data_IF_252398050403
#
_entry.id   IF_252398050403
#
_cell.length_a   1.000
_cell.length_b   1.000
_cell.length_c   1.000
_cell.angle_alpha   90.00
_cell.angle_beta   90.00
_cell.angle_gamma   90.00
#
_symmetry.space_group_name_H-M   'P 1'
#
loop_
_entity.id
_entity.type
_entity.pdbx_description
1 polymer ?
#
# COMPACT_ATOMS: atom_id res chain seq x y z
N UNK A 1 10.13 22.43 10.94
CA UNK A 1 8.93 22.28 10.75
C UNK A 1 9.00 20.58 10.14
N UNK A 2 8.74 19.45 10.97
CA UNK A 2 8.40 18.70 9.93
C UNK A 2 7.38 18.92 9.04
N UNK A 3 7.65 17.93 7.36
CA UNK A 3 6.83 18.77 6.61
C UNK A 3 5.48 17.64 6.75
N UNK A 4 4.37 18.24 7.12
CA UNK A 4 3.10 17.98 7.07
C UNK A 4 2.57 17.31 5.90
N UNK A 5 3.07 17.94 4.39
CA UNK A 5 2.68 16.98 3.42
C UNK A 5 2.60 15.89 3.16
N UNK A 6 3.99 15.65 4.06
CA UNK A 6 4.65 14.33 3.42
C UNK A 6 3.51 13.09 4.31
N UNK A 7 3.55 13.97 5.87
CA UNK A 7 2.58 13.15 6.13
C UNK A 7 1.19 13.18 5.88
N UNK A 8 0.47 13.62 5.54
CA UNK A 8 -0.79 14.01 4.81
C UNK A 8 -1.05 12.74 3.87
N UNK A 9 0.08 12.85 2.64
CA UNK A 9 0.35 12.08 1.90
C UNK A 9 0.46 10.51 2.59
N UNK A 10 1.12 10.03 3.61
CA UNK A 10 1.16 9.09 4.34
C UNK A 10 -0.06 8.24 4.63
N UNK A 11 -0.90 9.16 4.72
CA UNK A 11 -2.10 8.77 5.66
C UNK A 11 -2.58 8.76 4.58
N UNK A 12 -3.12 9.11 3.79
CA UNK A 12 -3.96 9.06 2.51
C UNK A 12 -3.83 8.07 2.09
N UNK A 13 -2.06 7.74 1.38
CA UNK A 13 -2.04 6.52 0.56
C UNK A 13 -2.49 5.32 1.05
N UNK A 14 -2.18 4.99 2.22
CA UNK A 14 -2.25 3.76 3.39
C UNK A 14 -3.92 3.84 3.72
N UNK A 15 -4.52 4.93 3.73
CA UNK A 15 -5.82 4.74 3.71
C UNK A 15 -6.69 4.56 2.38
N UNK A 16 -6.18 4.43 1.33
CA UNK A 16 -6.71 4.41 -0.01
C UNK A 16 -6.48 3.25 -0.46
N UNK A 17 -5.17 2.80 -0.24
CA UNK A 17 -4.65 1.24 -0.59
C UNK A 17 -5.50 0.38 0.18
N UNK A 18 -5.47 0.59 1.83
CA UNK A 18 -6.45 -0.62 2.47
C UNK A 18 -7.69 -0.43 2.24
N UNK A 19 -8.53 0.81 1.89
CA UNK A 19 -9.71 0.70 1.09
C UNK A 19 -9.97 0.03 -0.10
N UNK A 20 -9.03 0.72 -1.09
CA UNK A 20 -9.04 -0.21 -2.08
C UNK A 20 -8.98 -2.05 -2.45
N UNK A 21 -7.95 -2.80 -1.54
CA UNK A 21 -7.75 -3.68 -1.55
C UNK A 21 -8.80 -4.69 -0.75
N UNK A 22 -9.61 -4.03 0.74
CA UNK A 22 -10.87 -4.48 1.01
C UNK A 22 -12.05 -4.16 0.28
N UNK A 23 -12.18 -3.27 -0.49
CA UNK A 23 -13.39 -3.24 -1.37
C UNK A 23 -13.46 -3.80 -2.82
N UNK A 24 -12.15 -4.08 -3.21
CA UNK A 24 -11.86 -4.83 -4.08
C UNK A 24 -11.22 -6.30 -4.28
N UNK A 25 -10.60 -6.68 -3.27
CA UNK A 25 -9.93 -8.00 -3.36
C UNK A 25 -11.64 -9.04 -2.35
N UNK A 26 -10.83 -10.45 -2.06
CA UNK A 26 -11.67 -11.35 -1.63
C UNK A 26 -12.72 -10.89 -0.39
N UNK A 27 -12.43 -10.16 0.32
CA UNK A 27 -12.42 -10.01 1.86
C UNK A 27 -14.18 -8.98 1.37
N UNK A 28 -14.46 -8.24 -0.04
CA UNK A 28 -15.49 -7.71 -0.18
C UNK A 28 -16.33 -8.78 -0.66
N UNK A 29 -16.27 -10.24 -1.14
CA UNK A 29 -17.10 -11.16 -1.51
C UNK A 29 -17.53 -11.80 -0.04
N UNK A 30 -16.77 -11.59 0.73
CA UNK A 30 -17.21 -12.42 2.59
C UNK A 30 -18.17 -11.91 3.17
N UNK A 31 -18.17 -10.28 2.91
CA UNK A 31 -18.93 -8.89 3.75
C UNK A 31 -19.91 -9.12 2.68
N UNK A 32 -20.33 -9.16 1.42
CA UNK A 32 -21.71 -9.36 0.77
C UNK A 32 -22.10 -10.56 1.24
N UNK A 33 -21.43 -11.72 1.53
CA UNK A 33 -22.27 -12.99 1.86
C UNK A 33 -22.74 -13.04 3.39
N UNK A 34 -22.61 -12.18 4.34
CA UNK A 34 -22.77 -11.57 5.43
C UNK A 34 -21.62 -12.48 6.40
N UNK A 35 -20.74 -13.27 6.00
CA UNK A 35 -19.52 -13.55 6.37
C UNK A 35 -18.55 -13.10 7.62
N UNK A 36 -18.19 -11.51 6.83
CA UNK A 36 -17.79 -10.33 8.10
C UNK A 36 -18.68 -9.31 7.81
N UNK A 37 -18.81 -8.79 9.25
CA UNK A 37 -19.41 -7.36 9.17
C UNK A 37 -18.71 -6.10 8.85
N UNK A 38 -19.86 -5.41 8.88
CA UNK A 38 -19.44 -4.32 8.88
C UNK A 38 -18.44 -3.81 9.43
N UNK A 39 -18.60 -4.10 11.25
CA UNK A 39 -17.54 -3.50 12.64
C UNK A 39 -16.17 -4.46 11.96
N UNK A 40 -15.94 -5.47 11.88
CA UNK A 40 -14.83 -6.17 11.41
C UNK A 40 -13.88 -5.84 10.62
N UNK A 41 -14.81 -5.54 9.12
CA UNK A 41 -14.17 -5.29 8.03
C UNK A 41 -13.98 -3.66 8.23
N UNK A 42 -14.50 -2.94 8.98
CA UNK A 42 -13.47 -1.35 9.55
C UNK A 42 -12.66 -1.68 10.76
N UNK A 43 -12.61 -2.55 11.90
CA UNK A 43 -11.40 -2.81 12.20
C UNK A 43 -10.66 -3.24 11.23
N UNK A 44 -10.33 -4.72 10.86
CA UNK A 44 -8.93 -4.40 9.92
C UNK A 44 -8.43 -3.77 9.05
N UNK A 45 -9.50 -3.12 8.24
CA UNK A 45 -9.08 -1.81 7.88
C UNK A 45 -8.19 -0.47 8.41
N UNK A 46 -8.66 -0.40 9.27
CA UNK A 46 -7.72 0.43 10.33
C UNK A 46 -6.94 -0.07 11.11
N UNK A 47 -6.66 -1.85 11.20
CA UNK A 47 -5.33 -1.83 12.03
C UNK A 47 -4.38 -1.70 10.42
N UNK A 48 -4.73 -2.50 9.20
CA UNK A 48 -3.72 -2.37 8.38
C UNK A 48 -3.27 -0.89 7.85
N UNK A 49 -4.40 -0.05 8.10
CA UNK A 49 -3.64 0.94 6.94
C UNK A 49 -2.96 2.00 8.52
N UNK A 50 -3.11 2.03 9.45
CA UNK A 50 -1.79 2.61 11.02
C UNK A 50 -1.15 1.86 10.77
N UNK A 51 -0.79 0.70 10.26
CA UNK A 51 0.56 -0.47 10.16
C UNK A 51 1.11 0.16 8.79
N UNK A 52 0.54 0.18 7.80
CA UNK A 52 1.19 0.71 6.12
C UNK A 52 1.73 2.30 6.46
N UNK A 53 0.37 3.46 7.42
CA UNK A 53 1.44 4.48 7.56
C UNK A 53 2.22 4.65 8.19
N UNK A 54 2.60 3.63 9.44
CA UNK A 54 4.16 3.57 10.09
C UNK A 54 5.37 2.80 8.96
N UNK A 55 4.78 1.89 8.41
CA UNK A 55 6.07 1.54 7.86
C UNK A 55 6.43 2.82 6.44
N UNK A 56 5.58 3.45 5.65
CA UNK A 56 5.65 4.48 5.26
C UNK A 56 6.20 5.87 5.78
N UNK A 57 6.10 5.86 6.76
CA UNK A 57 6.76 7.05 7.75
C UNK A 57 8.09 6.76 7.71
N UNK A 58 8.28 5.58 8.36
CA UNK A 58 10.07 4.89 8.61
C UNK A 58 11.19 5.19 6.90
N UNK A 59 10.21 5.06 6.43
CA UNK A 59 10.98 4.70 4.97
C UNK A 59 11.15 6.58 4.27
N UNK A 60 9.79 6.77 3.63
CA UNK A 60 9.93 8.38 3.39
C UNK A 60 10.00 9.27 4.15
N UNK A 61 9.36 9.83 5.32
CA UNK A 61 9.96 10.98 6.22
C UNK A 61 11.11 10.58 7.12
N UNK A 62 11.31 9.51 7.80
CA UNK A 62 12.46 8.87 8.55
C UNK A 62 13.76 8.43 7.30
N UNK A 63 13.62 7.94 6.62
CA UNK A 63 14.54 7.84 5.88
C UNK A 63 15.43 6.26 6.45
N UNK A 64 14.76 5.94 7.36
CA UNK A 64 15.79 4.84 8.07
C UNK A 64 15.74 3.25 7.87
N UNK A 65 16.11 3.07 6.99
CA UNK A 65 16.41 2.09 6.22
C UNK A 65 16.72 0.48 7.56
N UNK A 66 17.77 1.30 8.38
CA UNK A 66 17.92 0.29 9.83
C UNK A 66 16.73 -0.39 10.34
N UNK A 67 15.97 0.73 10.83
CA UNK A 67 14.56 0.86 11.65
C UNK A 67 13.46 0.03 10.73
N UNK A 68 13.79 0.07 9.33
CA UNK A 68 12.78 -0.52 8.26
C UNK A 68 12.75 -2.53 8.04
N UNK A 69 14.53 -2.54 8.08
CA UNK A 69 14.79 -4.09 7.96
C UNK A 69 14.80 -4.45 10.00
N UNK A 70 14.67 -3.81 10.73
CA UNK A 70 14.71 -4.78 12.03
C UNK A 70 13.15 -4.95 11.94
N UNK A 71 12.02 -3.93 11.13
CA UNK A 71 10.35 -4.00 11.52
C UNK A 71 10.06 -5.44 10.29
N UNK A 72 11.17 -5.16 9.58
CA UNK A 72 10.66 -6.52 8.27
C UNK A 72 11.61 -7.58 8.87
N UNK A 73 12.15 -8.18 9.49
CA UNK A 73 12.65 -8.75 9.97
C UNK A 73 12.39 -10.04 10.67
N UNK A 74 11.79 -8.53 12.47
CA UNK A 74 11.10 -9.04 13.27
C UNK A 74 9.50 -9.55 12.90
N UNK A 75 8.65 -8.93 11.48
CA UNK A 75 7.77 -9.40 11.27
C UNK A 75 7.73 -10.73 10.56
N UNK A 76 8.86 -10.98 9.79
CA UNK A 76 9.30 -12.13 9.01
C UNK A 76 9.49 -13.17 9.94
N UNK A 77 9.37 -13.08 11.32
CA UNK A 77 9.36 -14.29 12.31
C UNK A 77 8.10 -15.15 12.59
N UNK A 78 6.88 -13.97 12.45
CA UNK A 78 5.71 -14.45 12.47
C UNK A 78 4.95 -15.28 11.63
N UNK A 79 5.60 -16.05 10.68
CA UNK A 79 4.91 -16.95 9.57
C UNK A 79 5.80 -17.77 9.80
N UNK A 80 4.60 -19.24 8.98
CA UNK A 80 5.66 -20.38 9.46
C UNK A 80 4.83 -21.37 8.12
N UNK A 81 5.91 -21.55 7.24
CA UNK A 81 5.65 -22.19 6.33
C UNK A 81 4.70 -21.72 5.17
N UNK A 82 4.77 -20.39 5.04
CA UNK A 82 3.96 -19.63 3.85
C UNK A 82 5.23 -19.88 2.53
N UNK A 83 5.16 -20.77 1.55
CA UNK A 83 5.65 -20.93 0.19
C UNK A 83 5.05 -19.88 -1.04
N UNK A 84 4.27 -19.34 -0.46
CA UNK A 84 3.54 -18.03 -1.58
C UNK A 84 4.32 -16.72 -2.07
N UNK A 85 4.67 -17.26 -3.02
CA UNK A 85 5.75 -15.98 -3.69
C UNK A 85 4.47 -14.56 -3.93
N UNK A 86 5.32 -13.61 -3.64
CA UNK A 86 4.63 -12.29 -3.14
C UNK A 86 5.28 -11.74 -5.04
N UNK A 87 4.10 -11.10 -5.54
CA UNK A 87 4.67 -11.10 -7.21
C UNK A 87 4.30 -9.36 -6.55
N UNK A 88 5.13 -8.41 -6.79
CA UNK A 88 5.08 -6.78 -7.40
C UNK A 88 4.45 -6.37 -8.07
N UNK A 89 3.06 -6.19 -8.07
CA UNK A 89 1.56 -5.80 -9.25
C UNK A 89 1.43 -4.61 -9.29
N UNK A 90 2.04 -3.87 -10.12
CA UNK A 90 1.60 -2.49 -10.51
C UNK A 90 0.10 -2.06 -10.36
N UNK A 91 -0.61 -2.81 -10.31
CA UNK A 91 -2.30 -3.02 -10.80
C UNK A 91 -2.41 -2.17 -11.93
N UNK A 92 -1.72 -2.02 -13.36
CA UNK A 92 -1.92 -0.96 -13.93
C UNK A 92 -1.61 0.53 -13.96
N UNK A 93 -1.27 0.73 -13.06
CA UNK A 93 -0.55 2.13 -12.67
C UNK A 93 0.67 3.02 -13.33
N UNK A 94 1.50 1.96 -14.02
CA UNK A 94 2.51 2.42 -14.80
C UNK A 94 1.90 2.43 -15.79
N UNK A 95 1.05 1.91 -16.93
CA UNK A 95 0.10 2.17 -17.81
C UNK A 95 -0.91 3.30 -17.43
N UNK A 96 -1.74 3.77 -16.74
CA UNK A 96 -2.11 4.50 -16.66
C UNK A 96 -1.26 5.80 -17.04
N UNK A 97 0.26 6.58 -16.04
CA UNK A 97 0.77 6.97 -15.93
C UNK A 97 1.35 7.30 -17.19
N UNK A 98 1.44 6.54 -17.92
CA UNK A 98 2.14 6.73 -19.50
C UNK A 98 1.10 7.10 -20.51
N UNK A 99 -0.28 6.82 -20.05
CA UNK A 99 -1.30 7.31 -20.88
C UNK A 99 -1.74 9.20 -20.57
N UNK A 100 -1.28 8.85 -19.23
CA UNK A 100 -1.03 10.70 -18.93
C UNK A 100 -0.80 11.04 -19.27
N UNK A 101 1.44 10.80 -19.50
CA UNK A 101 2.30 11.73 -19.57
C UNK A 101 2.84 11.10 -20.68
N UNK A 102 2.82 11.13 -21.61
CA UNK A 102 3.15 10.67 -22.95
C UNK A 102 4.43 11.13 -23.09
N UNK A 103 5.65 10.58 -23.23
CA UNK A 103 7.03 11.04 -23.50
C UNK A 103 6.67 11.49 -25.16
N UNK A 104 7.15 12.88 -24.91
CA UNK A 104 7.08 13.41 -26.61
C UNK A 104 8.39 12.70 -27.25
N UNK A 105 7.30 12.51 -28.68
CA UNK A 105 8.32 12.07 -29.50
C UNK A 105 9.12 12.85 -29.94
N UNK A 106 10.32 12.66 -29.36
CA UNK A 106 11.54 13.38 -30.23
C UNK A 106 11.35 12.95 -31.83
N UNK A 107 10.39 14.24 -32.02
CA UNK A 107 10.85 14.14 -33.95
C UNK A 107 12.35 14.53 -34.30
N UNK A 108 13.22 13.84 -34.99
CA UNK A 108 14.22 14.84 -35.61
C UNK A 108 13.70 14.72 -36.69
N UNK A 109 13.93 16.39 -36.72
CA UNK A 109 13.16 16.70 -38.02
C UNK A 109 14.66 16.88 -38.61
N UNK A 110 14.60 15.96 -39.88
CA UNK A 110 15.94 15.42 -40.98
C UNK A 110 16.21 16.79 -41.69
#
# INVERSE_FOLDING_TARGET
MKDTKTKEHIARIAKASTYFIFRNGPVNKLHKENKVSDEELKEMQEYMQNHLAYLYEVLLEEGNLKKYELVMNTMNQFYVNDDTEVVLADEGFDSLYDQLFPKSSNIILK
#
